data_IF_721424481323
#
_entry.id   IF_721424481323
#
_cell.length_a   1.000
_cell.length_b   1.000
_cell.length_c   1.000
_cell.angle_alpha   90.00
_cell.angle_beta   90.00
_cell.angle_gamma   90.00
#
_symmetry.space_group_name_H-M   'P 1'
#
loop_
_entity.id
_entity.type
_entity.pdbx_description
1 polymer ?
#
# COMPACT_ATOMS: atom_id res chain seq x y z
N UNK A 1 19.97 -31.99 -42.63
CA UNK A 1 19.74 -31.38 -41.19
C UNK A 1 18.65 -32.80 -40.56
N UNK A 2 18.57 -33.11 -39.38
CA UNK A 2 17.38 -33.95 -39.49
C UNK A 2 16.41 -32.99 -38.69
N UNK A 3 14.85 -33.70 -39.21
CA UNK A 3 13.39 -32.87 -38.45
C UNK A 3 13.28 -33.43 -37.29
N UNK A 4 13.74 -34.24 -36.30
CA UNK A 4 13.52 -34.62 -34.84
C UNK A 4 14.54 -33.58 -34.39
N UNK A 5 15.49 -32.85 -34.84
CA UNK A 5 16.92 -31.75 -33.89
C UNK A 5 15.51 -30.21 -33.64
N UNK A 6 14.59 -30.05 -34.98
CA UNK A 6 13.64 -28.97 -34.79
C UNK A 6 12.61 -29.21 -34.00
N UNK A 7 12.20 -30.32 -34.04
CA UNK A 7 10.37 -30.47 -32.76
C UNK A 7 11.67 -30.42 -31.34
N UNK A 8 12.65 -30.97 -30.91
CA UNK A 8 12.88 -30.84 -29.69
C UNK A 8 13.63 -29.50 -29.39
N UNK A 9 13.95 -28.81 -30.01
CA UNK A 9 14.27 -26.99 -30.03
C UNK A 9 12.54 -26.32 -29.81
N UNK A 10 11.79 -26.52 -30.50
CA UNK A 10 10.43 -26.00 -30.06
C UNK A 10 9.86 -26.37 -28.88
N UNK A 11 9.80 -27.62 -28.68
CA UNK A 11 9.40 -28.27 -27.26
C UNK A 11 10.25 -27.52 -26.14
N UNK A 12 11.56 -27.20 -25.77
CA UNK A 12 12.16 -26.47 -25.07
C UNK A 12 11.86 -25.05 -25.00
N UNK A 13 11.89 -24.32 -25.79
CA UNK A 13 10.70 -22.82 -26.23
C UNK A 13 9.89 -22.73 -25.48
N UNK A 14 8.55 -23.99 -25.90
CA UNK A 14 7.77 -23.62 -24.97
C UNK A 14 7.66 -24.04 -23.44
N UNK A 15 8.77 -24.78 -22.85
CA UNK A 15 8.75 -24.91 -21.61
C UNK A 15 9.25 -23.59 -20.77
N UNK A 16 10.23 -22.88 -21.94
CA UNK A 16 10.59 -21.95 -20.96
C UNK A 16 10.39 -20.37 -20.61
N UNK A 17 8.56 -20.98 -21.08
CA UNK A 17 7.68 -19.42 -20.48
C UNK A 17 7.88 -19.41 -18.64
N UNK A 18 8.31 -18.38 -18.59
CA UNK A 18 8.57 -17.74 -17.15
C UNK A 18 7.89 -17.29 -16.76
N UNK A 19 6.79 -18.28 -15.65
CA UNK A 19 5.32 -17.92 -15.57
C UNK A 19 5.80 -16.69 -14.13
N UNK A 20 5.00 -15.60 -15.39
CA UNK A 20 4.76 -14.40 -14.05
C UNK A 20 4.09 -14.48 -13.23
N UNK A 21 4.82 -14.44 -11.74
CA UNK A 21 4.01 -14.52 -10.73
C UNK A 21 2.73 -12.97 -10.88
N UNK A 22 2.46 -13.51 -10.62
CA UNK A 22 0.71 -12.33 -10.71
C UNK A 22 0.41 -11.86 -9.25
N UNK A 23 0.86 -10.58 -9.00
CA UNK A 23 0.53 -10.00 -7.27
C UNK A 23 -1.07 -10.05 -7.62
N UNK A 24 -0.96 -10.53 -6.35
CA UNK A 24 -2.84 -10.77 -5.62
C UNK A 24 -3.39 -9.38 -5.18
N UNK A 25 -4.74 -9.13 -4.68
CA UNK A 25 -4.71 -8.03 -4.05
C UNK A 25 -4.79 -8.44 -2.59
N UNK A 26 -3.92 -7.02 -1.92
CA UNK A 26 -3.67 -7.12 -0.51
C UNK A 26 -5.10 -7.26 0.00
N UNK A 27 -6.64 -6.62 -0.20
CA UNK A 27 -7.44 -6.85 0.63
C UNK A 27 -8.28 -8.73 0.64
N UNK A 28 -7.62 -9.59 0.04
CA UNK A 28 -7.95 -10.49 0.23
C UNK A 28 -6.85 -11.56 1.06
N UNK A 29 -6.35 -11.01 1.63
CA UNK A 29 -5.06 -11.65 2.85
C UNK A 29 -5.71 -11.07 3.84
N UNK A 30 -5.31 -12.12 4.83
CA UNK A 30 -5.96 -11.88 6.35
C UNK A 30 -5.02 -11.88 7.64
N UNK A 31 -3.92 -12.64 7.08
CA UNK A 31 -2.91 -12.88 8.15
C UNK A 31 -1.71 -12.45 7.44
N UNK A 32 -0.08 -12.44 8.47
CA UNK A 32 1.26 -11.86 7.83
C UNK A 32 1.53 -13.26 7.42
N UNK A 33 1.58 -14.61 7.68
CA UNK A 33 1.52 -15.64 7.18
C UNK A 33 0.92 -15.80 5.86
N UNK A 34 -0.35 -15.28 5.62
CA UNK A 34 -0.90 -15.32 4.22
C UNK A 34 0.26 -14.26 2.96
N UNK A 35 0.59 -12.94 3.48
CA UNK A 35 1.13 -11.86 2.99
C UNK A 35 2.83 -12.90 2.92
N UNK A 36 3.41 -13.61 3.87
CA UNK A 36 4.53 -14.07 3.72
C UNK A 36 5.07 -15.10 2.34
N UNK A 37 3.67 -15.71 2.32
CA UNK A 37 3.10 -16.48 1.12
C UNK A 37 3.49 -16.15 -0.32
N UNK A 38 2.76 -15.02 -0.11
CA UNK A 38 3.01 -14.10 -1.94
C UNK A 38 4.56 -13.89 -2.01
N UNK A 39 5.16 -13.75 -1.31
CA UNK A 39 6.84 -13.60 -1.89
C UNK A 39 7.25 -14.45 -2.69
N UNK A 40 6.91 -15.26 -3.56
CA UNK A 40 6.56 -16.20 -4.83
C UNK A 40 5.99 -15.97 -5.14
N UNK A 41 4.78 -15.57 -5.26
CA UNK A 41 3.65 -14.93 -6.15
C UNK A 41 4.11 -13.37 -6.39
N UNK A 42 5.37 -12.91 -6.10
CA UNK A 42 5.38 -11.71 -6.57
C UNK A 42 4.78 -9.83 -5.55
N UNK A 43 3.88 -10.68 -4.58
CA UNK A 43 3.73 -9.91 -3.16
C UNK A 43 1.85 -9.44 -3.87
N UNK A 44 1.81 -8.56 -3.03
CA UNK A 44 0.19 -7.83 -2.95
C UNK A 44 0.08 -6.68 -3.47
N UNK A 45 -1.01 -6.18 -4.33
CA UNK A 45 -0.99 -4.43 -4.51
C UNK A 45 -2.60 -4.30 -4.19
N UNK A 46 -2.14 -3.09 -3.94
CA UNK A 46 -3.63 -2.11 -3.17
C UNK A 46 -3.40 -0.82 -4.45
N UNK A 47 -4.59 -0.96 -5.17
CA UNK A 47 -4.72 0.75 -6.23
C UNK A 47 -3.22 0.06 -7.26
N UNK A 48 -2.06 1.09 -7.17
CA UNK A 48 -0.91 1.11 -7.84
C UNK A 48 0.43 1.05 -6.71
N UNK A 49 -0.23 0.38 -6.12
CA UNK A 49 1.05 0.10 -4.71
C UNK A 49 1.52 -1.12 -4.49
N UNK A 50 2.85 -1.95 -4.87
CA UNK A 50 3.25 -3.25 -4.74
C UNK A 50 3.56 -3.46 -3.54
N UNK A 51 3.25 -4.35 -2.71
CA UNK A 51 4.11 -4.97 -1.64
C UNK A 51 5.01 -6.20 -1.96
N UNK A 52 6.14 -6.00 -1.20
CA UNK A 52 6.73 -7.42 -1.41
C UNK A 52 7.82 -7.58 -0.31
N UNK A 53 8.11 -8.94 -0.63
CA UNK A 53 9.37 -9.43 0.11
C UNK A 53 8.89 -9.04 1.89
N UNK A 54 8.01 -9.65 2.29
CA UNK A 54 7.02 -9.65 3.49
C UNK A 54 7.66 -10.45 4.66
N UNK A 55 8.29 -9.95 5.39
CA UNK A 55 8.93 -10.81 6.47
C UNK A 55 8.76 -10.96 7.65
N UNK A 56 8.72 -11.44 8.94
CA UNK A 56 8.33 -11.55 9.97
C UNK A 56 9.15 -12.70 11.26
N UNK A 57 9.71 -12.08 12.24
CA UNK A 57 10.53 -12.86 13.15
C UNK A 57 9.53 -13.12 14.47
N UNK A 58 8.57 -12.70 14.63
CA UNK A 58 7.82 -12.87 15.62
C UNK A 58 8.13 -14.35 16.54
N UNK A 59 8.28 -14.59 17.87
CA UNK A 59 7.98 -15.90 18.53
C UNK A 59 7.21 -16.03 19.53
N UNK A 60 7.16 -17.75 20.36
CA UNK A 60 6.38 -17.29 21.35
C UNK A 60 4.93 -18.08 21.12
N UNK A 61 3.70 -17.36 21.64
CA UNK A 61 2.45 -17.89 21.41
C UNK A 61 1.67 -16.90 20.16
N UNK A 62 2.34 -16.16 19.60
CA UNK A 62 2.18 -15.04 18.58
C UNK A 62 2.84 -15.72 17.32
N UNK A 63 2.78 -16.60 16.38
CA UNK A 63 3.01 -16.81 15.09
C UNK A 63 2.55 -16.20 13.69
N UNK A 64 3.00 -15.81 12.93
CA UNK A 64 2.41 -15.22 11.81
C UNK A 64 1.31 -15.71 11.24
N UNK A 65 0.99 -16.77 11.20
CA UNK A 65 -0.90 -16.88 11.13
C UNK A 65 -1.78 -16.78 12.25
N UNK A 66 -1.11 -16.23 13.60
CA UNK A 66 -2.01 -15.74 14.34
C UNK A 66 -2.10 -13.80 14.55
N UNK A 67 -1.63 -13.57 13.74
CA UNK A 67 -1.41 -12.12 13.31
C UNK A 67 -2.11 -11.62 12.66
N UNK A 68 -3.52 -10.98 12.14
CA UNK A 68 -4.17 -10.45 11.26
C UNK A 68 -3.72 -9.09 10.83
N UNK A 69 -3.98 -8.90 9.62
CA UNK A 69 -3.67 -8.21 9.15
C UNK A 69 -4.81 -6.93 8.47
N UNK A 70 -5.46 -6.22 8.67
CA UNK A 70 -5.86 -4.78 8.27
C UNK A 70 -4.93 -3.90 6.85
N UNK A 71 -5.60 -3.58 5.90
CA UNK A 71 -5.17 -2.66 4.94
C UNK A 71 -5.65 -1.46 5.12
N UNK A 72 -4.52 -0.67 5.46
CA UNK A 72 -4.95 1.02 5.25
C UNK A 72 -5.29 1.77 3.77
N UNK A 73 -6.14 1.77 3.34
CA UNK A 73 -6.39 2.91 2.27
C UNK A 73 -7.29 3.75 2.48
N UNK A 74 -6.98 4.69 2.16
CA UNK A 74 -7.36 6.34 2.27
C UNK A 74 -7.20 7.37 0.93
N UNK A 75 -8.06 8.01 0.64
CA UNK A 75 -7.25 9.21 -0.75
C UNK A 75 -7.74 10.01 -0.02
N UNK A 76 -7.28 11.46 -0.28
CA UNK A 76 -7.29 12.31 0.10
C UNK A 76 -7.20 13.49 -0.90
N UNK A 77 -7.50 14.87 -0.46
CA UNK A 77 -7.51 15.38 -1.82
C UNK A 77 -5.92 15.79 -2.53
N UNK A 78 -5.28 15.89 -1.63
CA UNK A 78 -3.63 15.85 -2.41
C UNK A 78 -2.82 14.65 -2.01
N UNK A 79 -3.50 13.77 -1.28
CA UNK A 79 -2.42 12.25 -0.85
C UNK A 79 -3.08 11.35 -0.45
N UNK A 80 -2.51 10.11 -1.05
CA UNK A 80 -3.28 8.59 -0.77
C UNK A 80 -2.45 8.30 0.50
N UNK A 81 -3.29 7.61 1.23
CA UNK A 81 -2.39 7.08 2.29
C UNK A 81 -2.66 5.11 1.84
N UNK A 82 -1.59 4.45 2.28
CA UNK A 82 -1.58 3.11 1.99
C UNK A 82 -0.38 2.71 3.38
N UNK A 83 -0.78 1.35 3.66
CA UNK A 83 -0.51 0.76 5.31
C UNK A 83 -0.83 -0.44 5.79
N UNK A 84 -0.74 -0.95 7.03
CA UNK A 84 -1.30 -1.88 7.39
C UNK A 84 -1.33 -1.80 8.79
N UNK A 85 -2.03 -2.20 9.52
CA UNK A 85 -2.56 -2.78 10.45
C UNK A 85 -2.35 -4.30 11.14
N UNK A 86 -1.30 -4.26 12.04
CA UNK A 86 -1.15 -5.75 12.76
C UNK A 86 -2.29 -5.73 13.95
N UNK A 87 -2.99 -6.50 14.15
CA UNK A 87 -3.47 -7.07 14.78
C UNK A 87 -3.47 -8.70 15.43
N UNK A 88 -2.97 -8.64 16.82
CA UNK A 88 -3.40 -10.29 17.01
C UNK A 88 -4.57 -11.44 17.35
N UNK A 89 -4.34 -11.86 16.43
CA UNK A 89 -5.88 -13.02 16.28
C UNK A 89 -6.83 -12.82 17.88
N UNK A 90 -8.03 -12.97 17.89
CA UNK A 90 -8.78 -12.87 18.95
C UNK A 90 -8.34 -13.59 20.36
N UNK A 91 -8.29 -13.06 21.16
CA UNK A 91 -7.90 -14.16 22.37
C UNK A 91 -6.09 -14.49 22.48
N UNK A 92 -5.61 -13.58 21.21
CA UNK A 92 -3.64 -14.01 21.70
C UNK A 92 -3.39 -12.15 22.02
N UNK A 93 -2.44 -12.32 22.77
CA UNK A 93 -1.86 -10.66 22.62
C UNK A 93 -0.32 -11.17 22.48
N UNK A 94 0.17 -10.07 22.09
CA UNK A 94 1.77 -9.49 21.98
C UNK A 94 2.52 -9.60 23.38
N UNK A 95 3.27 -10.26 23.28
CA UNK A 95 4.03 -10.61 24.62
C UNK A 95 5.30 -10.80 24.43
N UNK A 96 5.56 -10.61 23.67
CA UNK A 96 7.03 -11.61 23.14
C UNK A 96 7.83 -10.32 22.16
N UNK A 97 8.49 -9.79 22.06
CA UNK A 97 9.31 -9.11 20.34
C UNK A 97 9.34 -9.68 19.17
N UNK A 98 8.83 -8.68 17.78
CA UNK A 98 8.70 -9.23 16.93
C UNK A 98 9.42 -8.25 15.90
N UNK A 99 9.75 -8.40 15.02
CA UNK A 99 9.97 -7.92 13.54
C UNK A 99 8.75 -8.00 12.25
N UNK A 100 8.32 -6.96 11.84
CA UNK A 100 7.90 -7.09 10.60
C UNK A 100 8.59 -6.41 9.37
N UNK A 101 8.81 -6.52 8.90
CA UNK A 101 9.16 -5.75 7.50
C UNK A 101 8.97 -6.52 5.50
N UNK A 102 8.93 -4.89 4.99
CA UNK A 102 8.35 -5.53 3.52
C UNK A 102 8.70 -4.35 2.10
N UNK A 103 8.30 -4.46 1.58
CA UNK A 103 8.91 -3.27 0.59
C UNK A 103 7.54 -3.30 -0.02
N UNK A 104 7.25 -1.45 -0.42
CA UNK A 104 6.26 -0.99 -0.86
C UNK A 104 7.17 -0.06 -2.43
N UNK A 105 6.12 0.04 -3.25
CA UNK A 105 6.47 0.48 -4.08
C UNK A 105 5.76 1.11 -5.37
N UNK A 106 5.43 1.82 -6.34
CA UNK A 106 4.53 2.59 -7.22
C UNK A 106 4.75 1.46 -8.10
N UNK A 107 3.82 1.20 -8.15
CA UNK A 107 3.27 0.07 -9.57
C UNK A 107 2.56 0.26 -10.47
N UNK A 108 2.53 0.36 -11.46
CA UNK A 108 3.61 0.74 -12.59
C UNK A 108 4.19 1.84 -12.23
N UNK A 109 5.79 1.91 -12.23
CA UNK A 109 6.46 3.25 -12.17
C UNK A 109 6.07 4.14 -12.58
N UNK A 110 5.68 5.14 -12.28
CA UNK A 110 5.22 6.33 -12.49
C UNK A 110 5.85 7.80 -11.69
N UNK A 111 6.78 8.44 -12.49
CA UNK A 111 7.55 9.72 -12.03
C UNK A 111 6.98 10.86 -10.76
N UNK A 112 5.28 10.83 -11.16
CA UNK A 112 4.81 11.81 -10.71
C UNK A 112 3.55 11.34 -9.45
N UNK A 113 4.47 10.52 -9.09
CA UNK A 113 3.69 9.59 -8.20
C UNK A 113 5.14 9.39 -7.14
N UNK A 114 5.04 9.77 -5.81
CA UNK A 114 5.89 8.98 -4.86
C UNK A 114 5.38 9.22 -3.61
N UNK A 115 6.13 8.36 -2.47
CA UNK A 115 5.76 7.88 -1.60
C UNK A 115 6.68 9.12 -0.92
N UNK A 116 5.82 10.29 -0.21
CA UNK A 116 7.08 11.29 0.16
C UNK A 116 6.80 11.41 2.39
N UNK A 117 6.25 10.40 2.33
CA UNK A 117 6.57 10.39 3.78
C UNK A 117 6.01 8.75 4.81
N UNK A 118 6.36 8.59 5.72
CA UNK A 118 5.99 7.26 6.28
C UNK A 118 5.16 8.16 8.05
N UNK A 119 4.30 7.40 8.82
CA UNK A 119 3.64 7.32 9.68
C UNK A 119 4.05 5.73 10.38
N UNK A 120 4.28 5.67 11.83
CA UNK A 120 4.52 4.67 12.68
C UNK A 120 3.61 4.81 14.04
N UNK A 121 2.45 3.99 13.82
CA UNK A 121 1.97 3.89 15.25
C UNK A 121 1.76 2.15 15.94
N UNK A 122 2.08 3.19 17.42
CA UNK A 122 1.37 1.56 18.36
C UNK A 122 0.34 1.87 19.27
N UNK A 123 -0.76 0.92 19.25
CA UNK A 123 -1.86 0.96 19.96
C UNK A 123 -1.68 0.02 21.11
N UNK A 124 -1.44 0.47 22.16
CA UNK A 124 -1.45 -0.07 23.64
C UNK A 124 -2.87 0.02 24.73
N UNK A 125 -3.12 -1.44 25.21
CA UNK A 125 -3.71 -1.37 26.37
C UNK A 125 -3.49 -0.38 27.44
N UNK A 126 -3.99 -0.73 28.98
CA UNK A 126 -4.02 -0.08 30.03
C UNK A 126 -2.89 -1.24 30.12
N UNK A 127 -1.22 -0.23 30.10
CA UNK A 127 -0.55 -1.02 31.12
C UNK A 127 0.28 -0.29 32.51
N UNK A 128 0.76 -1.15 33.38
CA UNK A 128 1.54 -0.91 34.75
C UNK A 128 2.56 -1.11 34.34
N UNK A 129 4.36 -0.80 33.63
CA UNK A 129 5.31 -1.56 33.79
C UNK A 129 6.49 -0.66 32.59
N UNK A 130 7.39 -1.41 32.03
CA UNK A 130 8.24 -0.81 31.19
C UNK A 130 7.34 -0.53 29.46
N UNK A 131 8.01 0.36 29.16
CA UNK A 131 7.30 1.12 27.89
C UNK A 131 7.19 0.02 27.26
N UNK A 132 6.45 -0.95 26.08
CA UNK A 132 6.48 -1.74 24.37
C UNK A 132 6.87 -0.26 23.53
N UNK A 133 8.35 -0.59 22.90
CA UNK A 133 8.67 0.03 22.22
C UNK A 133 8.46 -0.21 20.38
N UNK A 134 8.29 0.75 19.46
CA UNK A 134 8.47 -0.03 18.32
C UNK A 134 9.76 1.24 17.42
N UNK A 135 10.47 1.16 16.43
CA UNK A 135 11.57 1.26 15.41
C UNK A 135 11.40 0.95 14.02
N UNK A 136 10.41 1.57 13.49
CA UNK A 136 10.89 1.36 12.22
C UNK A 136 11.76 1.87 10.82
N UNK A 137 12.93 1.26 9.75
CA UNK A 137 13.84 1.70 9.64
C UNK A 137 13.68 1.42 8.02
N UNK A 138 13.52 2.72 7.74
CA UNK A 138 13.43 3.12 5.96
C UNK A 138 15.14 2.30 5.03
N UNK A 139 14.70 2.04 4.06
CA UNK A 139 15.76 1.85 3.22
C UNK A 139 16.21 3.24 2.71
N UNK A 140 15.95 4.15 2.85
CA UNK A 140 16.32 5.76 2.52
C UNK A 140 17.02 6.05 3.62
N UNK A 141 17.38 5.48 4.72
CA UNK A 141 18.07 5.84 5.75
C UNK A 141 16.89 6.55 7.53
N UNK A 142 16.00 6.89 6.69
CA UNK A 142 14.78 7.51 8.13
C UNK A 142 14.70 6.38 8.78
N UNK A 143 14.36 6.85 10.36
CA UNK A 143 13.74 6.02 10.83
C UNK A 143 12.88 6.65 11.93
N UNK A 144 11.83 6.36 12.25
CA UNK A 144 10.74 6.14 13.39
C UNK A 144 10.50 5.76 14.64
N UNK A 145 10.21 5.93 15.64
CA UNK A 145 10.49 5.42 16.61
C UNK A 145 9.21 5.90 17.77
N UNK A 146 8.66 4.78 18.04
CA UNK A 146 7.40 5.21 18.91
C UNK A 146 7.59 4.49 20.07
N UNK A 147 6.68 4.99 21.47
CA UNK A 147 6.56 4.38 22.65
C UNK A 147 5.77 4.44 23.17
N UNK A 148 5.35 4.08 24.90
CA UNK A 148 4.09 4.39 25.46
C UNK A 148 4.34 6.06 25.83
N UNK A 149 5.06 6.71 25.70
CA UNK A 149 5.11 8.42 25.61
C UNK A 149 5.02 8.75 24.16
N UNK A 150 5.11 8.24 23.35
CA UNK A 150 4.85 9.07 21.53
C UNK A 150 4.37 7.62 21.09
N UNK A 151 2.79 7.70 21.08
CA UNK A 151 2.30 6.63 20.17
C UNK A 151 2.52 6.60 18.88
N UNK A 152 2.64 8.02 18.09
CA UNK A 152 2.65 8.12 16.74
C UNK A 152 3.83 8.93 16.58
N UNK A 153 5.06 8.22 15.31
CA UNK A 153 5.57 8.70 14.83
C UNK A 153 5.88 9.30 13.31
N UNK A 154 5.55 10.35 12.33
CA UNK A 154 5.59 11.12 11.30
C UNK A 154 6.66 11.72 10.58
N UNK A 155 7.05 10.78 9.44
CA UNK A 155 8.24 11.52 8.78
C UNK A 155 8.10 12.31 7.61
N UNK A 156 8.74 13.26 6.83
CA UNK A 156 8.47 13.36 5.54
C UNK A 156 9.85 13.20 4.78
N UNK A 157 9.62 13.04 3.61
CA UNK A 157 11.29 12.65 2.75
C UNK A 157 10.93 13.27 1.31
N UNK A 158 12.40 13.10 1.02
CA UNK A 158 12.20 13.68 -0.89
C UNK A 158 11.51 13.12 -1.90
N UNK A 159 10.49 12.09 -1.42
CA UNK A 159 9.73 11.14 -2.64
C UNK A 159 10.67 10.30 -3.05
N UNK A 160 10.12 8.70 -2.92
CA UNK A 160 10.63 7.83 -3.28
C UNK A 160 9.88 6.91 -4.19
N UNK A 161 10.03 6.31 -4.79
CA UNK A 161 9.40 5.15 -5.82
C UNK A 161 9.26 4.06 -5.11
N UNK A 162 9.77 3.53 -4.61
CA UNK A 162 10.05 2.04 -3.42
C UNK A 162 10.84 2.11 -2.41
N UNK A 163 10.49 1.77 -0.88
CA UNK A 163 11.25 1.70 -0.01
C UNK A 163 10.78 0.35 0.61
N UNK A 164 12.07 0.26 0.96
CA UNK A 164 12.04 -1.29 2.13
C UNK A 164 11.81 -0.56 3.11
N UNK A 165 10.92 -1.22 4.14
CA UNK A 165 11.00 -0.74 5.43
C UNK A 165 11.34 -2.05 6.39
N UNK A 166 11.49 -2.13 7.59
CA UNK A 166 11.81 -3.00 8.57
C UNK A 166 11.38 -2.51 10.05
N UNK A 167 10.56 -2.93 10.60
CA UNK A 167 9.64 -2.76 11.93
C UNK A 167 10.03 -3.51 12.94
N UNK A 168 10.93 -2.69 13.95
CA UNK A 168 11.58 -3.88 15.33
C UNK A 168 10.34 -3.20 16.85
N UNK A 169 9.27 -4.67 17.18
CA UNK A 169 8.50 -3.86 18.42
C UNK A 169 9.41 -4.35 20.01
N UNK A 170 9.52 -4.10 20.77
CA UNK A 170 10.44 -4.67 21.79
C UNK A 170 9.05 -4.46 22.73
N UNK A 171 8.73 -5.73 23.44
CA UNK A 171 7.58 -5.87 24.24
C UNK A 171 8.64 -6.38 25.56
N UNK A 172 8.89 -5.59 26.33
CA UNK A 172 9.39 -5.60 27.66
C UNK A 172 8.26 -7.35 28.46
N UNK A 173 8.87 -7.81 29.61
CA UNK A 173 8.47 -8.63 30.39
C UNK A 173 7.17 -7.69 30.94
N UNK A 174 5.90 -8.25 31.44
CA UNK A 174 4.66 -7.79 31.82
C UNK A 174 3.85 -6.43 30.73
N UNK A 175 4.91 -6.20 29.63
CA UNK A 175 4.29 -5.40 28.49
C UNK A 175 3.16 -6.10 27.89
N UNK A 176 2.45 -5.29 26.90
CA UNK A 176 1.65 -5.89 25.89
C UNK A 176 1.62 -4.78 24.57
N UNK A 177 1.03 -5.81 23.52
CA UNK A 177 1.11 -4.22 22.30
C UNK A 177 -0.63 -5.00 21.63
N UNK A 178 -1.70 -4.23 21.36
CA UNK A 178 -2.50 -4.09 20.87
C UNK A 178 -2.69 -3.99 19.40
N UNK A 179 -1.76 -3.10 18.51
CA UNK A 179 -1.98 -3.14 17.28
C UNK A 179 -0.55 -2.32 17.16
N UNK A 180 0.23 -2.74 16.12
CA UNK A 180 0.98 -1.46 15.38
C UNK A 180 0.52 -1.30 14.03
N UNK A 181 0.80 0.03 13.83
CA UNK A 181 0.13 0.52 12.63
C UNK A 181 1.54 1.16 11.55
N UNK A 182 0.82 0.99 9.84
CA UNK A 182 2.38 1.35 9.70
C UNK A 182 2.13 2.09 7.91
N UNK A 183 1.62 3.23 8.25
CA UNK A 183 1.41 3.98 6.89
C UNK A 183 2.39 4.39 6.08
N UNK A 184 2.12 4.66 5.21
CA UNK A 184 3.02 5.91 3.59
C UNK A 184 2.34 6.45 3.12
N UNK A 185 2.73 7.76 3.34
CA UNK A 185 1.75 8.81 2.68
C UNK A 185 2.60 9.22 1.50
N UNK A 186 1.86 8.95 0.00
CA UNK A 186 1.85 9.70 -1.26
C UNK A 186 1.52 10.67 -1.26
N UNK A 187 2.27 11.77 -2.28
CA UNK A 187 1.88 12.81 -2.82
C UNK A 187 1.24 13.03 -4.17
N UNK A 188 0.12 13.18 -4.07
CA UNK A 188 -0.88 13.01 -6.06
C UNK A 188 -0.90 14.20 -6.15
N UNK A 189 0.15 14.78 -7.14
CA UNK A 189 -0.30 16.13 -8.46
C UNK A 189 -1.60 15.71 -9.52
N UNK A 190 -2.80 15.68 -8.12
CA UNK A 190 -4.04 15.24 -9.03
C UNK A 190 -4.18 16.69 -9.27
N UNK A 191 -3.87 17.08 -11.29
CA UNK A 191 -4.38 17.93 -11.90
C UNK A 191 -5.83 17.67 -11.76
N UNK A 192 -6.02 18.60 -11.20
CA UNK A 192 -8.44 18.51 -11.11
C UNK A 192 -8.53 18.99 -12.49
N UNK A 193 -9.27 18.07 -12.92
CA UNK A 193 -9.93 18.04 -14.16
C UNK A 193 -10.40 19.41 -14.22
N UNK A 194 -9.90 20.15 -15.07
CA UNK A 194 -10.89 20.98 -14.94
C UNK A 194 -12.08 20.75 -15.67
N UNK A 195 -13.52 21.44 -14.62
CA UNK A 195 -14.93 21.22 -14.86
C UNK A 195 -15.17 22.04 -15.87
N UNK A 196 -14.56 23.40 -16.50
CA UNK A 196 -14.29 23.86 -17.48
C UNK A 196 -14.30 23.25 -19.05
N UNK A 197 -14.33 22.14 -18.96
CA UNK A 197 -14.47 21.29 -19.97
C UNK A 197 -16.19 21.43 -20.36
N UNK A 198 -17.03 20.81 -19.45
CA UNK A 198 -18.52 20.77 -19.40
C UNK A 198 -18.93 22.23 -19.45
N UNK A 199 -18.59 23.43 -18.87
CA UNK A 199 -19.35 24.62 -18.90
C UNK A 199 -18.81 25.45 -20.17
N UNK A 200 -17.73 24.94 -20.97
CA UNK A 200 -17.46 25.19 -22.33
C UNK A 200 -18.93 24.58 -23.21
N UNK A 201 -18.69 22.85 -23.09
CA UNK A 201 -19.41 22.28 -24.20
C UNK A 201 -20.88 22.81 -23.83
N UNK A 202 -21.70 23.22 -23.04
CA UNK A 202 -23.13 23.88 -22.62
C UNK A 202 -22.91 24.94 -23.13
N UNK A 203 -22.50 25.75 -23.18
CA UNK A 203 -22.59 27.39 -23.28
C UNK A 203 -22.75 27.10 -25.11
N UNK A 204 -21.62 26.23 -25.69
CA UNK A 204 -21.85 26.20 -27.14
C UNK A 204 -23.19 25.75 -27.93
N UNK A 205 -23.54 24.45 -26.83
CA UNK A 205 -24.93 23.64 -27.50
C UNK A 205 -26.36 25.11 -27.48
N UNK A 206 -26.45 25.89 -26.09
CA UNK A 206 -27.65 26.75 -25.98
C UNK A 206 -27.52 27.70 -26.62
N UNK A 207 -26.25 27.82 -27.55
CA UNK A 207 -25.98 28.99 -28.55
C UNK A 207 -26.77 28.71 -29.93
N UNK A 208 -26.60 27.29 -29.86
CA UNK A 208 -27.16 26.71 -31.63
C UNK A 208 -28.73 26.34 -31.38
N UNK A 209 -29.13 25.99 -30.40
CA UNK A 209 -30.31 26.21 -29.98
C UNK A 209 -30.86 27.36 -30.24
N UNK A 210 -30.56 28.78 -29.74
CA UNK A 210 -31.06 29.90 -29.32
C UNK A 210 -31.06 30.64 -30.73
N UNK A 211 -30.02 30.30 -31.83
CA UNK A 211 -29.73 31.09 -33.04
C UNK A 211 -30.55 30.11 -34.16
N UNK A 212 -31.35 28.95 -33.83
CA UNK A 212 -32.45 28.29 -34.73
C UNK A 212 -33.62 28.71 -34.74
N UNK A 213 -33.74 29.13 -32.90
CA UNK A 213 -35.35 30.01 -33.07
C UNK A 213 -35.38 31.19 -33.09
N UNK A 214 -34.30 32.19 -33.44
CA UNK A 214 -34.54 33.12 -33.53
C UNK A 214 -34.46 33.36 -35.14
N UNK A 215 -34.03 32.20 -36.10
CA UNK A 215 -34.59 32.33 -37.15
C UNK A 215 -36.09 31.82 -37.76
N UNK A 216 -36.45 31.46 -37.26
CA UNK A 216 -37.92 30.80 -37.32
C UNK A 216 -39.07 31.77 -36.73
N UNK A 217 -38.61 32.73 -35.98
CA UNK A 217 -39.94 34.08 -35.86
C UNK A 217 -40.01 34.72 -37.09
N UNK A 218 -39.31 34.66 -38.38
CA UNK A 218 -39.54 35.86 -39.32
C UNK A 218 -39.70 35.60 -40.53
N UNK A 219 -41.21 35.13 -40.68
CA UNK A 219 -41.90 34.79 -41.90
C UNK A 219 -43.17 34.19 -41.36
N UNK A 220 -44.13 35.97 -41.30
CA UNK A 220 -44.87 36.18 -43.15
C UNK A 220 -45.92 37.82 -42.18
N UNK A 221 -45.77 38.02 -43.52
CA UNK A 221 -46.89 39.54 -43.36
C UNK A 221 -48.16 38.99 -43.03
#
# INVERSE_FOLDING_TARGET
MCKKALISMALILMLASSASAVPVNCMTLNTVADYVTQNAGGGCFVQDKLFTNFSYTGGGTVGAGLVGVDVVFSVLPTQDIHGFILNPAAGAVWNTSFTFGYTIAVNPPNPAINITGAELQINLGVTAGNPTTAVSTKGNGQVESTSSVLLTDTDLFAGVQSLTSSTVVTIPTGGFLISLEEDYIETINRISEPATIIVLGSGLLGMVAWSRLRRSGRSRP
#
